data_IF_109006324803
#
_entry.id   IF_109006324803
#
_cell.length_a   1.000
_cell.length_b   1.000
_cell.length_c   1.000
_cell.angle_alpha   90.00
_cell.angle_beta   90.00
_cell.angle_gamma   90.00
#
_symmetry.space_group_name_H-M   'P 1'
#
loop_
_entity.id
_entity.type
_entity.pdbx_description
1 polymer ?
#
# COMPACT_ATOMS: atom_id res chain seq x y z
N UNK A 1 25.28 -15.15 14.42
CA UNK A 1 24.69 -13.90 12.89
C UNK A 1 26.16 -14.26 12.62
N UNK A 2 26.07 -14.75 11.04
CA UNK A 2 26.98 -14.79 9.88
C UNK A 2 27.44 -13.41 9.80
N UNK A 3 28.81 -12.73 10.19
CA UNK A 3 29.84 -11.63 9.41
C UNK A 3 30.48 -11.95 8.35
N UNK A 4 29.30 -11.21 7.31
CA UNK A 4 29.68 -11.03 6.19
C UNK A 4 30.87 -9.85 5.82
N UNK A 5 31.79 -9.99 5.33
CA UNK A 5 33.01 -9.10 4.86
C UNK A 5 32.87 -8.86 3.40
N UNK A 6 32.79 -7.27 3.24
CA UNK A 6 33.01 -7.50 1.29
C UNK A 6 33.66 -6.27 1.44
N UNK A 7 33.98 -6.11 0.14
CA UNK A 7 34.81 -4.78 -0.25
C UNK A 7 34.38 -3.66 -0.32
N UNK A 8 34.58 -2.27 0.33
CA UNK A 8 34.09 -0.94 0.40
C UNK A 8 33.31 -0.70 -1.08
N UNK A 9 34.04 -0.64 -2.07
CA UNK A 9 33.50 -0.15 -3.23
C UNK A 9 31.89 -1.43 -3.50
N UNK A 10 32.17 -2.64 -3.73
CA UNK A 10 31.15 -3.15 -3.39
C UNK A 10 29.34 -2.81 -2.32
N UNK A 11 30.13 -2.69 -1.07
CA UNK A 11 29.13 -2.19 -0.31
C UNK A 11 28.53 -0.66 -1.08
N UNK A 12 29.17 0.38 -1.25
CA UNK A 12 28.77 1.22 -1.64
C UNK A 12 27.89 1.25 -2.97
N UNK A 13 28.17 0.11 -3.63
CA UNK A 13 27.23 0.40 -4.79
C UNK A 13 26.41 -0.87 -4.24
N UNK A 14 26.31 -1.21 -3.42
CA UNK A 14 24.97 -1.81 -2.71
C UNK A 14 24.06 -1.50 -2.02
N UNK A 15 24.77 0.00 -1.07
CA UNK A 15 24.40 0.78 -0.76
C UNK A 15 23.52 1.67 -1.35
N UNK A 16 23.62 2.38 -2.78
CA UNK A 16 23.11 3.02 -3.76
C UNK A 16 22.06 2.63 -4.42
N UNK A 17 21.95 1.12 -4.47
CA UNK A 17 20.79 -0.01 -4.98
C UNK A 17 20.16 0.35 -4.22
N UNK A 18 20.14 0.16 -2.78
CA UNK A 18 19.05 -0.41 -1.69
C UNK A 18 18.45 0.82 -1.05
N UNK A 19 19.20 2.14 -1.28
CA UNK A 19 18.60 3.52 -1.21
C UNK A 19 17.34 3.49 -2.54
N UNK A 20 17.88 3.15 -3.93
CA UNK A 20 17.11 3.43 -4.96
C UNK A 20 15.77 2.50 -4.85
N UNK A 21 15.91 1.47 -4.42
CA UNK A 21 14.85 0.44 -4.29
C UNK A 21 13.62 1.02 -3.15
N UNK A 22 14.27 1.47 -2.18
CA UNK A 22 13.87 2.45 -1.22
C UNK A 22 12.63 3.65 -1.32
N UNK A 23 13.56 4.28 -2.34
CA UNK A 23 12.94 5.28 -2.64
C UNK A 23 11.42 4.97 -4.52
N UNK A 24 11.98 4.07 -4.93
CA UNK A 24 11.02 3.60 -5.48
C UNK A 24 9.89 2.86 -5.20
N UNK A 25 10.12 1.88 -4.05
CA UNK A 25 9.24 1.41 -3.35
C UNK A 25 8.29 2.07 -3.10
N UNK A 26 8.73 3.13 -2.15
CA UNK A 26 8.04 4.37 -1.43
C UNK A 26 7.08 5.41 -2.12
N UNK A 27 7.11 5.29 -3.53
CA UNK A 27 6.26 5.68 -4.77
C UNK A 27 5.55 4.73 -5.02
N UNK A 28 5.66 3.61 -5.22
CA UNK A 28 5.13 2.60 -5.84
C UNK A 28 3.93 2.14 -4.67
N UNK A 29 4.06 2.58 -3.77
CA UNK A 29 3.38 1.75 -2.42
C UNK A 29 2.45 2.91 -1.96
N UNK A 30 2.82 4.21 -2.19
CA UNK A 30 1.94 5.52 -2.10
C UNK A 30 0.94 5.35 -3.59
N UNK A 31 1.27 5.37 -4.30
CA UNK A 31 0.43 4.93 -5.57
C UNK A 31 -0.50 4.58 -5.64
N UNK A 32 -0.33 2.80 -4.75
CA UNK A 32 -1.16 1.90 -4.86
C UNK A 32 -1.95 2.34 -4.00
N UNK A 33 -1.76 3.56 -2.42
CA UNK A 33 -2.70 4.12 -1.76
C UNK A 33 -3.64 5.19 -2.32
N UNK A 34 -4.31 4.55 -2.40
CA UNK A 34 -5.53 5.67 -2.43
C UNK A 34 -6.57 5.40 -3.52
N UNK A 35 -7.34 4.57 -3.77
CA UNK A 35 -8.85 4.76 -4.37
C UNK A 35 -9.32 5.69 -3.26
N UNK A 36 -9.82 6.36 -2.88
CA UNK A 36 -10.74 6.31 -2.22
C UNK A 36 -11.90 5.62 -1.95
N UNK A 37 -12.34 5.61 -0.54
CA UNK A 37 -13.33 4.59 -0.31
C UNK A 37 -15.08 5.07 -1.08
N UNK A 38 -15.13 5.92 -0.87
CA UNK A 38 -16.18 6.94 -1.87
C UNK A 38 -16.22 5.66 -3.38
N UNK A 39 -15.02 5.85 -4.60
CA UNK A 39 -14.76 5.22 -5.77
C UNK A 39 -15.55 3.60 -5.27
N UNK A 40 -14.47 3.05 -4.20
CA UNK A 40 -15.00 1.79 -4.04
C UNK A 40 -16.72 1.57 -3.51
N UNK A 41 -17.22 2.15 -2.44
CA UNK A 41 -18.28 1.53 -2.44
C UNK A 41 -19.25 2.19 -3.83
N UNK A 42 -19.08 3.14 -4.33
CA UNK A 42 -19.55 3.48 -5.74
C UNK A 42 -19.70 2.73 -6.83
N UNK A 43 -18.73 2.08 -7.10
CA UNK A 43 -18.54 0.55 -8.20
C UNK A 43 -19.30 -0.21 -7.35
N UNK A 44 -19.21 -0.68 -6.31
CA UNK A 44 -20.41 -1.94 -6.11
C UNK A 44 -21.83 -1.83 -5.86
N UNK A 45 -22.29 -0.04 -5.57
CA UNK A 45 -22.92 0.37 -6.22
C UNK A 45 -23.98 0.27 -7.07
N UNK A 46 -22.99 0.65 -8.18
CA UNK A 46 -23.26 0.07 -9.77
C UNK A 46 -23.49 -0.80 -10.00
N UNK A 47 -22.97 -1.95 -9.73
CA UNK A 47 -23.87 -3.35 -10.05
C UNK A 47 -24.80 -3.59 -9.44
N UNK A 48 -25.09 -2.90 -8.96
CA UNK A 48 -26.78 -3.50 -8.36
C UNK A 48 -27.07 -4.53 -8.05
N UNK A 49 -26.08 -5.37 -7.58
CA UNK A 49 -26.04 -6.77 -6.71
C UNK A 49 -26.09 -6.36 -5.63
N UNK A 50 -25.70 -5.25 -4.78
CA UNK A 50 -25.59 -5.49 -3.51
C UNK A 50 -27.11 -4.73 -2.83
N UNK A 51 -26.87 -4.75 -1.43
CA UNK A 51 -28.11 -4.59 -0.82
C UNK A 51 -27.62 -2.99 -0.23
N UNK A 52 -28.30 -2.24 0.53
CA UNK A 52 -28.03 -1.10 0.80
C UNK A 52 -27.00 -1.28 2.51
N UNK A 53 -27.65 -2.41 2.84
CA UNK A 53 -26.81 -2.81 4.29
C UNK A 53 -26.14 -3.05 4.28
N UNK A 54 -25.16 -3.91 2.73
CA UNK A 54 -23.87 -4.15 2.95
C UNK A 54 -23.16 -2.87 2.07
N UNK A 55 -23.71 -2.37 1.36
CA UNK A 55 -22.80 -0.89 1.13
C UNK A 55 -22.35 -0.15 2.60
N UNK A 56 -23.18 0.17 3.12
CA UNK A 56 -22.71 0.77 4.73
C UNK A 56 -22.18 -0.02 5.42
N UNK A 57 -21.70 -1.01 5.34
CA UNK A 57 -20.93 -1.85 6.19
C UNK A 57 -19.89 -2.59 5.38
N UNK A 58 -19.74 -2.15 4.19
CA UNK A 58 -18.50 -2.03 3.39
C UNK A 58 -17.89 -0.93 4.03
N UNK A 59 -18.15 0.46 3.62
CA UNK A 59 -17.70 1.24 3.64
C UNK A 59 -17.21 1.83 5.14
N UNK A 60 -18.61 1.26 6.21
CA UNK A 60 -17.32 1.28 7.72
C UNK A 60 -16.27 0.20 7.96
N UNK A 61 -16.19 -0.85 6.67
CA UNK A 61 -15.02 -1.53 7.47
C UNK A 61 -13.62 -1.24 6.67
N UNK A 62 -14.17 -0.17 5.57
CA UNK A 62 -13.09 0.09 4.50
C UNK A 62 -12.20 1.36 5.68
N UNK A 63 -13.32 1.84 6.20
CA UNK A 63 -13.57 3.17 7.10
C UNK A 63 -12.22 3.26 8.23
N UNK A 64 -12.41 1.74 8.82
CA UNK A 64 -12.00 1.12 10.12
C UNK A 64 -11.18 0.48 10.00
N UNK A 65 -10.48 0.06 8.62
CA UNK A 65 -9.65 -0.68 8.12
C UNK A 65 -8.15 -0.01 7.76
N UNK A 66 -8.74 1.30 7.12
CA UNK A 66 -7.77 2.50 6.56
C UNK A 66 -7.40 3.08 7.80
N UNK A 67 -7.91 3.66 8.90
CA UNK A 67 -7.55 4.07 10.43
C UNK A 67 -6.79 3.55 11.27
N UNK A 68 -6.93 2.09 10.87
CA UNK A 68 -5.68 0.98 11.86
C UNK A 68 -4.35 1.03 11.25
N UNK A 69 -3.86 1.91 10.30
CA UNK A 69 -2.72 1.94 9.44
C UNK A 69 -2.67 3.20 10.39
N UNK A 70 -2.51 4.12 11.49
CA UNK A 70 -2.09 4.97 11.54
C UNK A 70 -1.56 5.06 13.33
#
# INVERSE_FOLDING_TARGET
MSTVTIPKLEYDVLRKRAQAYEELAGVFFQKIKSEPISEIVEDFKKTGLYSQLFLRDLKSGLEKSSKAKK
#
